data_IF_652487035962
#
_entry.id   IF_652487035962
#
_cell.length_a   1.000
_cell.length_b   1.000
_cell.length_c   1.000
_cell.angle_alpha   90.00
_cell.angle_beta   90.00
_cell.angle_gamma   90.00
#
_symmetry.space_group_name_H-M   'P 1'
#
loop_
_entity.id
_entity.type
_entity.pdbx_description
1 polymer ?
#
# COMPACT_ATOMS: atom_id res chain seq x y z
N UNK A 1 8.37 29.40 33.91
CA UNK A 1 8.14 29.42 32.75
C UNK A 1 7.03 28.30 32.34
N UNK A 2 6.22 28.38 32.10
CA UNK A 2 4.73 27.33 31.84
C UNK A 2 4.90 27.06 30.54
N UNK A 3 5.92 25.87 29.89
CA UNK A 3 6.01 25.04 29.15
C UNK A 3 4.31 24.37 28.38
N UNK A 4 4.05 25.92 26.85
CA UNK A 4 2.93 25.05 26.86
C UNK A 4 3.05 23.71 25.90
N UNK A 5 2.46 23.36 26.69
CA UNK A 5 1.95 21.52 26.15
C UNK A 5 1.46 22.35 25.08
N UNK A 6 1.88 21.17 23.59
CA UNK A 6 1.40 21.77 22.12
C UNK A 6 0.16 20.89 22.23
N UNK A 7 -0.80 21.19 21.73
CA UNK A 7 -1.86 21.09 21.36
C UNK A 7 -2.20 20.25 20.91
N UNK A 8 -3.03 18.94 20.78
CA UNK A 8 -3.31 17.66 20.40
C UNK A 8 -3.49 17.39 18.84
N UNK A 9 -3.67 18.91 18.16
CA UNK A 9 -3.36 18.92 16.42
C UNK A 9 -2.09 19.22 16.13
N UNK A 10 -1.24 19.64 16.58
CA UNK A 10 -0.08 19.89 16.71
C UNK A 10 0.97 18.67 17.28
N UNK A 11 0.28 17.87 17.98
CA UNK A 11 1.03 16.23 17.81
C UNK A 11 0.30 15.74 16.69
N UNK A 12 -1.06 15.57 16.48
CA UNK A 12 -1.14 14.99 15.13
C UNK A 12 -0.96 15.12 14.02
N UNK A 13 -0.50 16.52 13.59
CA UNK A 13 0.05 16.69 12.24
C UNK A 13 1.43 16.64 12.49
N UNK A 14 2.16 16.37 13.77
CA UNK A 14 3.84 16.12 13.51
C UNK A 14 3.58 14.96 13.06
N UNK A 15 2.96 14.13 14.02
CA UNK A 15 2.95 12.36 13.87
C UNK A 15 2.57 11.99 12.26
N UNK A 16 1.88 12.75 11.74
CA UNK A 16 1.16 12.42 10.25
C UNK A 16 2.20 12.49 9.58
N UNK A 17 3.00 13.87 9.42
CA UNK A 17 4.50 14.25 8.83
C UNK A 17 5.32 13.15 8.78
N UNK A 18 6.00 12.52 9.90
CA UNK A 18 7.03 11.82 10.35
C UNK A 18 6.31 10.38 9.59
N UNK A 19 5.35 9.89 9.58
CA UNK A 19 4.27 8.84 9.38
C UNK A 19 4.44 8.72 7.90
N UNK A 20 3.96 9.48 7.16
CA UNK A 20 4.31 10.10 5.58
C UNK A 20 5.76 9.96 5.10
N UNK A 21 6.32 10.77 5.64
CA UNK A 21 7.71 10.72 5.13
C UNK A 21 8.37 9.12 5.85
N UNK A 22 8.60 8.77 6.37
CA UNK A 22 9.15 7.40 6.72
C UNK A 22 8.35 6.12 5.89
N UNK A 23 7.26 6.32 5.52
CA UNK A 23 6.24 5.20 4.88
C UNK A 23 6.72 5.74 3.35
N UNK A 24 6.71 6.59 3.27
CA UNK A 24 7.19 7.27 1.51
C UNK A 24 8.64 6.49 0.89
N UNK A 25 9.43 6.50 2.23
CA UNK A 25 11.05 6.60 2.37
C UNK A 25 10.70 4.80 1.99
N UNK A 26 10.03 3.97 3.15
CA UNK A 26 9.86 2.20 2.67
C UNK A 26 9.30 2.17 1.54
N UNK A 27 8.44 2.65 1.06
CA UNK A 27 7.81 2.37 -0.44
C UNK A 27 8.84 3.22 -1.53
N UNK A 28 9.21 3.56 -1.56
CA UNK A 28 10.36 4.17 -2.77
C UNK A 28 11.54 2.93 -2.57
N UNK A 29 12.13 2.14 -1.05
CA UNK A 29 13.47 1.66 -1.02
C UNK A 29 12.44 0.17 -1.55
N UNK A 30 11.45 -0.42 -1.02
CA UNK A 30 11.28 -1.39 -1.80
C UNK A 30 10.75 -1.74 -3.06
N UNK A 31 10.71 -0.39 -3.63
CA UNK A 31 10.34 -0.59 -5.17
C UNK A 31 11.45 -0.20 -5.86
N UNK A 32 12.49 -0.09 -4.94
CA UNK A 32 14.19 0.18 -5.90
C UNK A 32 14.61 -1.60 -5.81
N UNK A 33 14.67 -2.12 -4.46
CA UNK A 33 14.83 -3.48 -4.53
C UNK A 33 13.95 -4.28 -5.30
N UNK A 34 12.97 -4.14 -5.45
CA UNK A 34 11.67 -5.08 -6.42
C UNK A 34 12.09 -4.59 -7.57
N UNK A 35 12.56 -3.84 -8.09
CA UNK A 35 13.19 -3.16 -9.79
C UNK A 35 14.64 -4.18 -9.65
N UNK A 36 15.64 -3.78 -8.58
CA UNK A 36 16.45 -4.47 -8.50
C UNK A 36 16.51 -5.98 -8.77
N UNK A 37 15.71 -6.53 -8.15
CA UNK A 37 15.76 -8.30 -8.09
C UNK A 37 15.07 -8.41 -9.50
N UNK A 38 14.22 -8.06 -10.04
CA UNK A 38 13.21 -8.60 -11.47
C UNK A 38 14.40 -8.21 -12.47
N UNK A 39 15.09 -6.92 -12.46
CA UNK A 39 15.91 -6.36 -13.36
C UNK A 39 17.47 -7.27 -13.75
N UNK A 40 18.02 -7.23 -12.54
CA UNK A 40 19.66 -7.12 -12.19
C UNK A 40 19.80 -8.74 -12.29
N UNK A 41 18.87 -9.47 -10.91
CA UNK A 41 18.94 -10.59 -10.76
C UNK A 41 17.88 -11.68 -11.71
N UNK A 42 17.20 -11.08 -12.80
CA UNK A 42 16.73 -11.96 -13.89
C UNK A 42 15.50 -12.63 -13.26
N UNK A 43 15.25 -12.42 -11.99
CA UNK A 43 14.43 -13.14 -11.25
C UNK A 43 12.68 -13.57 -11.84
N UNK A 44 11.99 -14.74 -12.27
CA UNK A 44 10.73 -14.60 -12.35
C UNK A 44 9.79 -13.38 -11.97
N UNK A 45 9.26 -12.84 -12.11
CA UNK A 45 8.10 -11.94 -11.33
C UNK A 45 7.41 -13.12 -10.49
N UNK A 46 6.72 -13.89 -10.98
CA UNK A 46 5.95 -14.68 -10.27
C UNK A 46 6.66 -15.76 -9.39
N UNK A 47 7.90 -16.10 -9.25
CA UNK A 47 8.67 -16.55 -8.03
C UNK A 47 9.07 -15.85 -7.22
N UNK A 48 9.69 -14.25 -7.57
CA UNK A 48 9.86 -13.18 -6.38
C UNK A 48 8.82 -12.59 -6.05
N UNK A 49 7.74 -12.76 -6.32
CA UNK A 49 6.45 -12.38 -5.43
C UNK A 49 6.30 -13.61 -4.80
N UNK A 50 5.81 -14.74 -4.81
CA UNK A 50 5.56 -15.69 -3.68
C UNK A 50 6.30 -15.99 -2.53
N UNK A 51 7.99 -15.59 -3.19
CA UNK A 51 9.02 -16.37 -2.34
C UNK A 51 8.98 -15.10 -1.51
N UNK A 52 8.40 -13.49 -1.83
CA UNK A 52 8.47 -12.83 -1.08
C UNK A 52 7.21 -12.54 0.15
N UNK A 53 6.03 -13.07 -0.18
CA UNK A 53 5.21 -13.48 0.53
C UNK A 53 5.58 -14.78 1.72
N UNK A 54 5.59 -15.85 1.26
CA UNK A 54 6.21 -16.39 2.02
C UNK A 54 7.50 -16.17 3.60
N UNK A 55 8.54 -15.88 2.86
CA UNK A 55 9.62 -15.19 3.60
C UNK A 55 8.91 -13.67 4.26
N UNK A 56 8.15 -13.09 4.50
CA UNK A 56 7.16 -12.24 5.05
C UNK A 56 6.33 -13.05 6.01
N UNK A 57 5.67 -13.37 5.41
CA UNK A 57 5.00 -14.54 6.53
C UNK A 57 5.55 -15.14 7.87
N UNK A 58 6.38 -15.97 7.04
CA UNK A 58 7.33 -16.63 8.13
C UNK A 58 7.77 -15.92 9.33
N UNK A 59 8.34 -14.79 8.74
CA UNK A 59 9.17 -13.59 9.68
C UNK A 59 7.71 -12.92 10.35
N UNK A 60 6.85 -12.81 10.40
CA UNK A 60 5.67 -12.22 11.03
C UNK A 60 4.70 -13.00 11.52
N UNK A 61 4.33 -13.88 11.50
CA UNK A 61 3.73 -14.75 11.67
C UNK A 61 4.26 -15.18 13.28
N UNK A 62 5.84 -15.65 13.41
CA UNK A 62 5.90 -16.14 14.90
C UNK A 62 5.52 -14.78 16.23
N UNK A 63 6.29 -13.26 15.75
CA UNK A 63 5.91 -12.32 16.41
C UNK A 63 4.20 -11.75 16.22
N UNK A 64 3.40 -12.07 15.90
CA UNK A 64 1.84 -11.96 15.58
C UNK A 64 1.13 -12.72 16.91
N UNK A 65 1.44 -13.89 16.12
CA UNK A 65 0.93 -15.19 17.30
C UNK A 65 1.23 -15.03 18.70
N UNK A 66 2.32 -14.72 19.09
CA UNK A 66 2.76 -14.40 20.58
C UNK A 66 2.23 -13.27 21.27
N UNK A 67 1.39 -12.90 20.39
CA UNK A 67 0.86 -11.37 21.26
C UNK A 67 -0.47 -12.15 22.05
N UNK A 68 -0.76 -11.52 23.24
CA UNK A 68 -2.18 -12.39 23.69
C UNK A 68 -3.45 -12.40 22.85
N UNK A 69 -3.36 -11.36 22.31
CA UNK A 69 -4.86 -11.04 21.09
C UNK A 69 -4.67 -11.95 19.89
N UNK A 70 -3.46 -12.68 19.41
CA UNK A 70 -2.78 -13.29 18.31
C UNK A 70 -3.64 -14.19 17.77
N UNK A 71 -3.91 -14.90 18.33
CA UNK A 71 -4.90 -16.22 18.28
C UNK A 71 -5.85 -15.72 17.94
N UNK A 72 -7.01 -15.20 19.01
CA UNK A 72 -8.21 -15.33 19.10
C UNK A 72 -8.24 -13.90 17.96
N UNK A 73 -7.77 -13.27 17.67
CA UNK A 73 -7.98 -11.74 16.61
C UNK A 73 -7.72 -12.80 15.11
N UNK A 74 -7.03 -13.99 14.66
CA UNK A 74 -6.90 -14.66 13.66
C UNK A 74 -7.80 -15.37 13.39
N UNK A 75 -8.81 -15.72 14.44
CA UNK A 75 -9.96 -16.33 14.43
C UNK A 75 -11.06 -15.94 14.22
N UNK A 76 -11.28 -14.72 14.69
CA UNK A 76 -12.22 -13.85 14.13
C UNK A 76 -12.14 -13.37 12.91
N UNK A 77 -10.95 -12.97 12.88
CA UNK A 77 -10.65 -12.23 11.36
C UNK A 77 -11.09 -14.02 10.26
N UNK A 78 -10.63 -14.76 10.08
CA UNK A 78 -11.15 -15.94 9.22
C UNK A 78 -12.61 -15.99 9.67
N UNK A 79 -13.61 -16.04 10.58
CA UNK A 79 -15.24 -16.15 10.96
C UNK A 79 -15.57 -15.04 10.02
N UNK A 80 -14.91 -13.76 10.07
CA UNK A 80 -15.84 -12.58 9.51
C UNK A 80 -15.35 -12.63 8.03
N UNK A 81 -14.09 -13.64 7.33
CA UNK A 81 -13.73 -13.64 5.66
C UNK A 81 -14.70 -14.63 5.17
N UNK A 82 -15.20 -15.56 6.17
CA UNK A 82 -16.39 -15.91 5.19
C UNK A 82 -17.86 -15.91 6.28
N UNK A 83 -17.93 -15.17 6.75
CA UNK A 83 -19.23 -14.49 6.91
C UNK A 83 -19.60 -13.67 5.39
N UNK A 84 -21.35 -14.30 5.17
CA UNK A 84 -22.30 -13.11 4.17
C UNK A 84 -22.38 -11.81 4.99
N UNK A 85 -22.32 -10.77 4.37
CA UNK A 85 -21.96 -10.34 2.95
C UNK A 85 -20.27 -10.44 2.15
N UNK A 86 -19.96 -10.31 3.38
CA UNK A 86 -18.42 -9.36 2.80
C UNK A 86 -17.27 -10.72 1.75
N UNK A 87 -18.02 -11.67 1.94
CA UNK A 87 -16.84 -12.92 1.16
C UNK A 87 -16.87 -12.71 -0.52
N UNK A 88 -17.33 -11.85 -1.06
CA UNK A 88 -17.36 -12.00 -2.50
C UNK A 88 -16.16 -10.65 -2.54
N UNK A 89 -16.31 -9.74 -1.40
CA UNK A 89 -15.27 -8.91 -1.86
C UNK A 89 -13.90 -9.17 -1.97
N UNK A 90 -13.66 -9.71 -0.41
CA UNK A 90 -12.58 -10.47 0.49
C UNK A 90 -11.73 -11.25 -0.77
N UNK A 91 -12.42 -12.44 -1.67
CA UNK A 91 -12.21 -13.11 -2.56
C UNK A 91 -11.64 -12.32 -3.43
N UNK A 92 -12.52 -11.26 -4.32
CA UNK A 92 -11.96 -10.28 -5.08
C UNK A 92 -10.98 -9.39 -4.93
N UNK A 93 -10.37 -8.99 -3.88
CA UNK A 93 -9.74 -8.20 -3.30
C UNK A 93 -8.16 -9.38 -3.24
N UNK A 94 -8.62 -10.23 -2.59
CA UNK A 94 -7.03 -11.83 -2.37
C UNK A 94 -7.16 -11.65 -3.90
N UNK A 95 -7.92 -11.96 -5.34
CA UNK A 95 -7.18 -12.12 -6.49
C UNK A 95 -6.74 -11.15 -7.19
N UNK A 96 -7.33 -10.07 -6.99
CA UNK A 96 -7.13 -9.04 -7.51
C UNK A 96 -5.89 -8.30 -6.99
N UNK A 97 -5.55 -8.08 -5.60
CA UNK A 97 -4.15 -7.42 -5.15
C UNK A 97 -2.96 -8.66 -5.65
N UNK A 98 -2.60 -9.72 -5.90
CA UNK A 98 -1.45 -10.39 -6.05
C UNK A 98 -1.78 -9.91 -7.62
N UNK A 99 -2.42 -10.46 -8.35
CA UNK A 99 -2.53 -10.22 -9.66
C UNK A 99 -1.92 -8.46 -10.00
N UNK A 100 -2.52 -7.56 -9.71
CA UNK A 100 -1.77 -6.01 -10.02
C UNK A 100 -0.48 -6.07 -9.63
N UNK A 101 -0.25 -6.46 -8.21
CA UNK A 101 0.86 -6.37 -7.84
C UNK A 101 2.11 -7.27 -9.03
N UNK A 102 1.65 -8.62 -9.28
CA UNK A 102 2.60 -9.55 -10.36
C UNK A 102 2.68 -8.58 -11.70
N UNK A 103 2.05 -8.06 -12.00
CA UNK A 103 1.57 -6.99 -13.28
C UNK A 103 2.43 -5.90 -13.37
N UNK A 104 2.50 -5.17 -11.91
CA UNK A 104 3.79 -3.93 -12.13
C UNK A 104 4.88 -4.76 -12.04
N UNK A 105 5.33 -5.93 -11.53
CA UNK A 105 6.52 -6.47 -11.42
C UNK A 105 7.51 -6.58 -13.29
N UNK A 106 6.15 -7.78 -13.73
CA UNK A 106 6.17 -7.64 -15.20
C UNK A 106 6.43 -6.48 -15.85
N UNK A 107 5.51 -5.33 -15.74
CA UNK A 107 6.03 -3.77 -16.17
C UNK A 107 7.26 -3.53 -15.61
N UNK A 108 8.20 -3.47 -14.94
CA UNK A 108 9.27 -3.38 -14.08
C UNK A 108 10.40 -4.03 -14.23
N UNK A 109 9.71 -5.21 -15.17
CA UNK A 109 10.92 -6.20 -16.04
C UNK A 109 11.29 -5.07 -17.55
N UNK A 110 10.81 -4.85 -17.79
CA UNK A 110 10.21 -4.24 -19.51
C UNK A 110 10.47 -2.93 -19.48
N UNK A 111 9.98 -2.20 -18.20
CA UNK A 111 10.04 -0.46 -18.08
C UNK A 111 10.94 -0.05 -17.18
N UNK A 112 11.69 1.30 -16.96
CA UNK A 112 12.38 1.67 -15.83
C UNK A 112 11.09 2.02 -14.92
N UNK A 113 11.83 1.49 -13.83
CA UNK A 113 10.75 1.55 -11.91
C UNK A 113 10.80 3.07 -12.28
N UNK A 114 11.48 4.04 -12.54
CA UNK A 114 11.14 5.51 -12.58
C UNK A 114 9.79 5.68 -13.19
N UNK A 115 9.22 4.90 -14.34
CA UNK A 115 8.08 4.95 -14.77
C UNK A 115 6.77 4.07 -14.57
N UNK A 116 7.32 3.17 -14.06
CA UNK A 116 6.43 1.98 -13.33
C UNK A 116 6.02 2.68 -12.12
N UNK A 117 6.51 3.48 -11.26
CA UNK A 117 6.28 3.48 -9.90
C UNK A 117 5.21 4.43 -9.57
N UNK A 118 5.46 5.36 -10.61
CA UNK A 118 3.66 6.85 -10.55
C UNK A 118 3.54 5.93 -11.12
N UNK A 119 2.93 5.23 -12.22
CA UNK A 119 2.06 5.10 -13.18
C UNK A 119 1.50 4.03 -12.29
N UNK A 120 1.95 3.40 -11.05
CA UNK A 120 1.46 2.25 -9.94
C UNK A 120 0.35 3.24 -9.45
N UNK A 121 0.87 4.38 -8.87
CA UNK A 121 0.05 5.14 -8.05
C UNK A 121 -1.35 6.30 -8.85
N UNK A 122 -1.35 6.18 -10.26
CA UNK A 122 -2.29 6.22 -10.69
C UNK A 122 -4.12 5.65 -10.43
N UNK A 123 -3.26 4.72 -9.87
CA UNK A 123 -4.61 3.87 -9.13
C UNK A 123 -5.32 4.16 -8.23
N UNK A 124 -4.57 5.29 -7.21
CA UNK A 124 -5.17 5.56 -6.39
C UNK A 124 -6.06 6.55 -6.87
N UNK A 125 -5.59 7.49 -7.90
CA UNK A 125 -6.68 7.95 -8.25
C UNK A 125 -7.92 7.90 -8.75
N UNK A 126 -8.09 6.56 -9.50
CA UNK A 126 -9.34 5.47 -9.75
C UNK A 126 -10.03 5.26 -8.50
N UNK A 127 -8.96 4.87 -7.62
CA UNK A 127 -9.68 4.70 -6.19
C UNK A 127 -10.48 5.75 -5.56
N UNK A 128 -10.33 7.00 -5.88
CA UNK A 128 -10.46 8.50 -5.32
C UNK A 128 -11.85 8.68 -5.94
N UNK A 129 -11.63 8.73 -7.70
CA UNK A 129 -13.03 8.77 -8.42
C UNK A 129 -13.96 7.37 -8.15
N UNK A 130 -13.71 6.49 -7.76
CA UNK A 130 -14.74 5.58 -7.29
C UNK A 130 -15.13 5.90 -6.21
N UNK A 131 -14.76 5.49 -5.18
CA UNK A 131 -15.10 6.05 -4.10
C UNK A 131 -15.93 7.52 -3.78
N UNK A 132 -15.73 8.32 -4.67
CA UNK A 132 -16.51 9.66 -4.68
C UNK A 132 -18.04 9.35 -5.63
N UNK A 133 -17.80 8.62 -6.29
CA UNK A 133 -18.99 8.10 -7.66
C UNK A 133 -20.00 7.25 -6.80
N UNK A 134 -19.39 5.97 -6.34
CA UNK A 134 -19.84 4.81 -5.87
C UNK A 134 -20.47 4.63 -5.05
N UNK A 135 -19.71 5.24 -3.94
CA UNK A 135 -19.89 5.28 -2.33
C UNK A 135 -20.62 6.66 -2.21
N UNK A 136 -20.20 7.92 -3.01
CA UNK A 136 -21.19 9.15 -2.53
C UNK A 136 -20.57 9.74 -1.70
N UNK A 137 -18.68 9.34 -1.11
CA UNK A 137 -18.12 9.72 -0.18
C UNK A 137 -17.98 11.15 -0.45
N UNK A 138 -18.26 12.31 0.48
CA UNK A 138 -17.69 13.76 0.34
C UNK A 138 -15.89 13.49 0.45
N UNK A 139 -15.34 14.18 -0.70
CA UNK A 139 -13.74 14.23 -0.68
C UNK A 139 -13.32 15.46 0.29
N UNK A 140 -12.66 15.72 0.99
CA UNK A 140 -12.16 16.43 1.89
C UNK A 140 -10.74 17.48 0.09
N UNK A 141 -11.03 18.77 0.02
CA UNK A 141 -10.15 19.26 -1.00
C UNK A 141 -8.58 19.18 -0.61
N UNK A 142 -8.50 18.52 0.51
CA UNK A 142 -6.54 17.87 0.80
C UNK A 142 -6.36 17.01 -0.07
N UNK A 143 -7.68 16.31 -0.64
CA UNK A 143 -7.34 15.05 -1.15
C UNK A 143 -7.42 15.17 -2.61
N UNK A 144 -7.87 15.97 -3.10
CA UNK A 144 -8.33 16.85 -4.37
C UNK A 144 -6.89 17.57 -5.08
N UNK A 145 -6.57 18.27 -3.38
CA UNK A 145 -5.09 18.65 -3.72
C UNK A 145 -3.94 17.67 -4.13
N UNK A 146 -4.09 16.83 -2.84
CA UNK A 146 -2.59 15.62 -3.18
C UNK A 146 -3.11 14.75 -4.85
N UNK A 147 -4.57 14.57 -5.08
CA UNK A 147 -4.32 13.91 -6.27
C UNK A 147 -3.93 14.82 -7.65
N UNK A 148 -3.82 16.41 -7.96
CA UNK A 148 -3.41 17.07 -8.67
C UNK A 148 -1.55 17.62 -8.28
N UNK A 149 -1.21 17.60 -7.06
CA UNK A 149 0.15 17.43 -7.34
C UNK A 149 0.36 15.67 -7.76
N UNK A 150 -0.13 14.99 -7.80
CA UNK A 150 0.61 13.88 -8.26
C UNK A 150 0.97 13.61 -9.46
N UNK A 151 -0.83 14.44 -10.05
CA UNK A 151 -0.88 14.12 -11.44
C UNK A 151 0.25 15.00 -12.46
N UNK A 152 0.64 16.47 -11.80
CA UNK A 152 1.95 17.28 -12.03
C UNK A 152 3.13 16.44 -11.58
N UNK A 153 3.48 15.87 -10.55
CA UNK A 153 4.46 15.27 -10.29
C UNK A 153 4.86 14.38 -11.53
N UNK A 154 3.68 13.29 -11.74
CA UNK A 154 3.81 12.18 -13.04
C UNK A 154 4.20 12.91 -14.35
N UNK A 155 3.39 14.10 -14.54
CA UNK A 155 3.58 15.07 -16.03
C UNK A 155 5.29 15.58 -15.92
N UNK A 156 5.62 15.90 -15.06
CA UNK A 156 6.92 16.40 -15.08
C UNK A 156 7.92 15.49 -15.55
N UNK A 157 7.88 14.16 -15.05
CA UNK A 157 8.52 13.15 -14.90
C UNK A 157 8.87 12.03 -16.41
N UNK A 158 7.31 12.37 -17.41
CA UNK A 158 7.60 12.21 -18.77
C UNK A 158 8.47 12.84 -19.43
#
# INVERSE_FOLDING_TARGET
QAMSQPTKDARLFSGLRYGVGIGGLIAAAYTVVDGFAVKRLALPALTYYWTGILVRTLLISPWALRRPAGLPLLQHTIALTWAAPYRRSIVAVGILSPLAYWLALLAAQRAPVSFVAPLREVSMLFAMLLGTWLLKEKQPMSRIGGAVLMVAGIYFLI
#
